data_IF_616218043359
#
_entry.id   IF_616218043359
#
_cell.length_a   1.000
_cell.length_b   1.000
_cell.length_c   1.000
_cell.angle_alpha   90.00
_cell.angle_beta   90.00
_cell.angle_gamma   90.00
#
_symmetry.space_group_name_H-M   'P 1'
#
loop_
_entity.id
_entity.type
_entity.pdbx_description
1 polymer ?
#
# COMPACT_ATOMS: atom_id res chain seq x y z
N UNK A 1 6.20 3.05 -12.27
CA UNK A 1 5.39 2.77 -11.34
C UNK A 1 5.53 1.89 -9.97
N UNK A 2 5.45 1.82 -8.43
CA UNK A 2 5.26 0.56 -7.74
C UNK A 2 4.15 0.41 -7.75
N UNK A 3 3.52 -1.05 -7.56
CA UNK A 3 2.25 -1.96 -7.03
C UNK A 3 2.69 -3.15 -6.51
N UNK A 4 2.64 -3.47 -5.11
CA UNK A 4 3.06 -4.03 -4.29
C UNK A 4 1.08 -4.77 -3.77
N UNK A 5 1.34 -5.65 -4.26
CA UNK A 5 -0.28 -6.68 -4.36
C UNK A 5 -0.23 -7.56 -2.96
N UNK A 6 -1.10 -7.41 -2.00
CA UNK A 6 -2.03 -7.95 -0.83
C UNK A 6 -0.57 -8.47 0.01
N UNK A 7 0.16 -7.42 0.89
CA UNK A 7 0.77 -7.15 1.95
C UNK A 7 0.11 -7.40 3.27
N UNK A 8 1.19 -8.50 3.35
CA UNK A 8 0.93 -9.16 4.67
C UNK A 8 1.66 -9.31 5.52
N UNK A 9 1.53 -9.40 7.14
CA UNK A 9 2.66 -9.99 8.14
C UNK A 9 3.28 -11.05 8.03
N UNK A 10 4.58 -11.35 8.38
CA UNK A 10 5.17 -12.39 7.89
C UNK A 10 6.16 -12.69 8.89
N UNK A 11 7.12 -14.05 8.89
CA UNK A 11 8.18 -14.37 9.17
C UNK A 11 9.17 -13.49 8.74
N UNK A 12 10.22 -13.41 9.39
CA UNK A 12 11.74 -13.38 8.77
C UNK A 12 12.02 -13.93 8.02
N UNK A 13 12.54 -13.37 6.70
CA UNK A 13 13.23 -14.28 5.02
C UNK A 13 14.27 -14.57 5.74
N UNK A 14 15.47 -13.64 5.93
CA UNK A 14 17.14 -13.36 5.87
C UNK A 14 17.23 -13.73 7.88
N UNK A 15 18.57 -13.93 7.43
CA UNK A 15 19.17 -14.11 8.89
C UNK A 15 19.63 -12.84 9.05
N UNK A 16 19.21 -11.67 8.40
CA UNK A 16 19.65 -9.79 8.47
C UNK A 16 17.93 -9.36 8.98
N UNK A 17 17.21 -9.88 8.68
CA UNK A 17 15.73 -9.71 9.15
C UNK A 17 15.66 -10.52 10.48
N UNK A 18 15.91 -11.38 10.58
CA UNK A 18 15.66 -12.62 11.98
C UNK A 18 16.50 -11.69 13.05
N UNK A 19 17.79 -11.34 12.70
CA UNK A 19 18.49 -10.68 13.90
C UNK A 19 17.65 -9.10 14.26
N UNK A 20 16.93 -8.60 13.07
CA UNK A 20 16.72 -7.75 13.69
C UNK A 20 15.40 -7.61 14.28
N UNK A 21 14.46 -8.42 14.29
CA UNK A 21 13.28 -9.44 15.00
C UNK A 21 14.05 -9.37 16.27
N UNK A 22 14.78 -9.96 16.89
CA UNK A 22 14.74 -10.61 18.04
C UNK A 22 15.63 -9.43 18.82
N UNK A 23 16.29 -8.27 18.30
CA UNK A 23 16.79 -7.18 18.87
C UNK A 23 16.18 -5.81 18.83
N UNK A 24 14.78 -5.57 17.86
CA UNK A 24 14.26 -4.44 17.71
C UNK A 24 12.63 -4.77 17.80
N UNK A 25 11.94 -5.95 17.63
CA UNK A 25 10.21 -6.07 17.89
C UNK A 25 9.96 -5.55 16.62
N UNK A 26 10.45 -5.84 15.29
CA UNK A 26 10.51 -5.78 13.74
C UNK A 26 9.07 -6.37 13.38
N UNK A 27 7.68 -5.83 12.90
CA UNK A 27 7.39 -6.78 12.61
C UNK A 27 7.75 -6.66 10.66
N UNK A 28 7.40 -7.72 10.07
CA UNK A 28 7.90 -7.78 8.63
C UNK A 28 6.49 -8.07 7.79
N UNK A 29 6.50 -7.10 6.54
CA UNK A 29 5.34 -7.36 5.68
C UNK A 29 6.13 -7.83 4.02
N UNK A 30 4.93 -8.47 4.00
CA UNK A 30 5.73 -9.07 2.67
C UNK A 30 4.24 -8.79 1.57
N UNK A 31 4.75 -8.30 -0.06
CA UNK A 31 3.70 -8.28 -1.08
C UNK A 31 3.23 -10.02 -1.17
N UNK A 32 2.83 -10.13 -2.25
CA UNK A 32 2.04 -12.06 -2.39
C UNK A 32 3.06 -12.55 -3.34
N UNK A 33 3.88 -11.90 -4.07
CA UNK A 33 4.93 -12.15 -4.70
C UNK A 33 6.39 -12.29 -3.89
N UNK A 34 6.44 -12.15 -2.80
CA UNK A 34 7.22 -12.14 -1.51
C UNK A 34 8.47 -11.11 -1.52
N UNK A 35 7.90 -10.05 -1.66
CA UNK A 35 8.76 -8.49 -1.98
C UNK A 35 8.69 -7.62 -0.70
N UNK A 36 9.62 -7.40 0.10
CA UNK A 36 9.90 -7.11 1.67
C UNK A 36 9.28 -5.57 1.60
N UNK A 37 8.04 -5.20 2.26
CA UNK A 37 7.56 -3.72 2.33
C UNK A 37 8.59 -2.74 2.46
N UNK A 38 9.83 -2.84 3.76
CA UNK A 38 10.42 -2.01 3.85
C UNK A 38 11.56 -2.05 2.74
N UNK A 39 11.86 -2.94 2.39
CA UNK A 39 12.95 -2.79 1.18
C UNK A 39 12.56 -2.01 -0.17
N UNK A 40 11.13 -2.22 -0.40
CA UNK A 40 10.43 -1.70 -2.05
C UNK A 40 10.01 0.03 -1.24
N UNK A 41 10.14 0.38 -0.15
CA UNK A 41 9.33 1.67 0.46
C UNK A 41 10.70 3.13 -0.70
N UNK A 42 12.12 2.47 -0.75
CA UNK A 42 12.62 3.16 -1.42
C UNK A 42 12.83 3.30 -3.20
N UNK A 43 11.99 2.38 -3.88
CA UNK A 43 11.45 2.48 -4.77
C UNK A 43 10.27 3.46 -5.23
N UNK A 44 9.46 3.95 -4.52
CA UNK A 44 8.31 4.83 -4.33
C UNK A 44 9.37 5.88 -4.76
N UNK A 45 8.70 6.72 -5.64
CA UNK A 45 8.88 8.54 -6.07
C UNK A 45 8.22 8.88 -5.16
N UNK A 46 9.22 10.60 -4.78
CA UNK A 46 8.81 11.03 -4.14
C UNK A 46 7.44 12.04 -4.58
N UNK A 47 7.53 12.30 -5.73
CA UNK A 47 6.20 13.49 -6.39
C UNK A 47 4.83 12.51 -6.73
N UNK A 48 4.85 10.81 -6.23
CA UNK A 48 3.70 10.25 -6.48
C UNK A 48 2.58 10.51 -5.53
N UNK A 49 1.86 10.10 -5.54
CA UNK A 49 0.63 9.34 -4.58
C UNK A 49 0.97 8.03 -3.98
N UNK A 50 1.11 7.85 -3.42
CA UNK A 50 0.46 6.36 -2.47
C UNK A 50 -0.73 6.02 -1.88
N UNK A 51 -1.44 5.04 -2.94
CA UNK A 51 -2.62 4.83 -2.64
C UNK A 51 -2.55 3.52 -1.84
N UNK A 52 -2.96 2.79 -0.97
CA UNK A 52 -3.73 1.72 -0.46
C UNK A 52 -4.82 1.58 -0.12
N UNK A 53 -4.99 -0.08 -0.67
CA UNK A 53 -6.83 0.00 -0.70
C UNK A 53 -6.36 -1.81 -0.36
N UNK A 54 -8.14 -2.01 -0.09
CA UNK A 54 -8.70 -3.47 0.28
C UNK A 54 -8.59 -4.54 -1.00
N UNK A 55 -9.08 -5.65 -0.09
CA UNK A 55 -9.49 -6.59 -1.28
C UNK A 55 -10.85 -6.26 -2.11
N UNK A 56 -11.80 -5.22 -1.29
CA UNK A 56 -12.95 -4.59 -2.16
C UNK A 56 -12.16 -3.33 -2.99
N UNK A 57 -11.09 -3.33 -3.04
CA UNK A 57 -10.72 -2.39 -3.84
C UNK A 57 -10.78 -0.81 -3.09
N UNK A 58 -11.44 -0.82 -1.96
CA UNK A 58 -11.77 0.36 -1.12
C UNK A 58 -10.28 0.92 -0.81
N UNK A 59 -10.41 2.56 -0.74
CA UNK A 59 -9.19 3.43 -0.57
C UNK A 59 -9.30 3.41 1.12
N UNK A 60 -7.76 3.32 1.52
CA UNK A 60 -8.35 3.06 2.91
C UNK A 60 -6.24 4.28 3.55
N UNK A 61 -6.18 5.18 2.55
CA UNK A 61 -4.69 5.70 2.79
C UNK A 61 -4.53 6.33 1.28
N UNK A 62 -4.65 7.78 1.54
CA UNK A 62 -3.73 8.47 -0.01
C UNK A 62 -2.83 9.29 0.73
N UNK A 63 -1.39 9.01 -0.03
CA UNK A 63 -0.32 9.79 1.00
C UNK A 63 0.74 9.62 0.13
N UNK A 64 1.73 11.16 0.61
CA UNK A 64 2.67 11.56 -0.59
C UNK A 64 3.63 10.60 0.27
N UNK A 65 3.95 10.31 1.16
CA UNK A 65 5.50 9.68 2.33
C UNK A 65 4.67 8.06 2.57
N UNK A 66 5.37 7.61 1.67
CA UNK A 66 5.11 5.92 1.79
C UNK A 66 5.01 5.26 2.91
N UNK A 67 5.90 6.15 4.17
CA UNK A 67 6.17 5.57 5.42
C UNK A 67 5.13 5.60 6.32
N UNK A 68 3.44 6.66 5.69
CA UNK A 68 3.14 7.15 6.86
C UNK A 68 1.83 5.83 6.69
N UNK A 69 1.91 4.88 5.30
CA UNK A 69 1.07 3.86 5.60
C UNK A 69 1.56 2.33 6.27
N UNK A 70 0.44 1.74 6.76
CA UNK A 70 0.62 0.87 7.18
C UNK A 70 0.12 -0.56 6.58
N UNK A 71 0.62 -1.04 5.45
CA UNK A 71 -0.17 -1.78 4.62
C UNK A 71 -0.53 -3.32 4.93
N UNK A 72 -0.68 -3.71 6.20
CA UNK A 72 -1.08 -4.62 6.44
C UNK A 72 -2.44 -5.47 6.02
N UNK A 73 -2.74 -6.27 5.21
CA UNK A 73 -3.87 -6.83 4.83
C UNK A 73 -4.14 -5.93 3.84
N UNK A 74 -3.53 -4.90 3.05
CA UNK A 74 -3.81 -3.93 2.00
C UNK A 74 -2.76 -3.86 0.49
N UNK A 75 -2.89 -3.44 -0.60
CA UNK A 75 -2.13 -3.78 -1.91
C UNK A 75 -1.72 -2.04 -1.70
N UNK A 76 -0.80 -1.84 -2.17
CA UNK A 76 -0.07 -0.20 -2.01
C UNK A 76 -0.11 0.10 -3.47
N UNK A 77 -0.26 1.22 -3.98
CA UNK A 77 0.24 1.25 -5.63
C UNK A 77 0.63 3.05 -5.61
N UNK A 78 1.60 3.49 -6.54
CA UNK A 78 1.88 4.68 -6.89
C UNK A 78 1.08 5.44 -8.08
N UNK A 79 0.68 6.26 -7.95
CA UNK A 79 -0.33 6.95 -8.95
C UNK A 79 0.25 8.40 -9.07
N UNK A 80 0.33 9.14 -10.33
CA UNK A 80 0.36 10.54 -10.72
C UNK A 80 -0.01 11.72 -9.85
N UNK A 81 0.82 12.36 -9.31
CA UNK A 81 0.17 13.40 -8.45
C UNK A 81 -0.46 14.69 -9.60
N UNK A 82 -1.89 14.17 -10.21
CA UNK A 82 -2.50 15.00 -10.59
C UNK A 82 -4.08 15.20 -10.02
N UNK A 83 -5.05 16.07 -10.67
CA UNK A 83 -6.17 16.71 -9.68
C UNK A 83 -6.90 15.29 -9.13
N UNK A 84 -7.14 14.29 -10.37
CA UNK A 84 -7.80 13.53 -10.73
C UNK A 84 -8.03 12.35 -9.72
N UNK A 85 -6.92 12.30 -9.21
CA UNK A 85 -5.74 11.36 -7.68
C UNK A 85 -6.34 12.06 -6.64
N UNK A 86 -5.33 13.19 -6.65
CA UNK A 86 -5.57 14.02 -5.46
C UNK A 86 -7.04 14.08 -4.37
N UNK A 87 -8.22 14.05 -5.28
CA UNK A 87 -9.77 14.27 -4.68
C UNK A 87 -9.95 13.20 -3.88
N UNK A 88 -9.23 11.77 -4.01
CA UNK A 88 -9.49 10.54 -3.01
C UNK A 88 -9.04 10.92 -1.41
N UNK A 89 -10.04 10.41 -1.11
CA UNK A 89 -9.69 10.39 0.40
C UNK A 89 -9.84 9.24 1.27
N UNK A 90 -10.36 9.07 2.72
CA UNK A 90 -10.33 7.76 3.58
C UNK A 90 -11.42 7.82 3.84
N UNK A 91 -12.52 8.35 3.33
CA UNK A 91 -13.88 8.42 3.88
C UNK A 91 -14.63 6.82 3.94
N UNK A 92 -13.65 5.83 2.88
CA UNK A 92 -14.70 4.57 2.16
C UNK A 92 -15.54 4.89 0.85
N UNK A 93 -15.04 5.92 0.41
CA UNK A 93 -15.96 6.50 -0.65
C UNK A 93 -15.52 6.52 -2.25
N UNK A 94 -13.98 5.83 -1.98
CA UNK A 94 -12.99 6.08 -2.93
C UNK A 94 -12.67 4.49 -3.42
N UNK A 95 -12.36 4.18 -4.54
CA UNK A 95 -11.86 2.88 -4.78
C UNK A 95 -10.85 3.27 -5.88
N UNK A 96 -9.74 2.39 -5.63
CA UNK A 96 -8.73 2.10 -6.94
C UNK A 96 -8.92 0.53 -7.61
N UNK A 97 -9.60 0.80 -8.93
CA UNK A 97 -10.07 -0.23 -9.81
C UNK A 97 -9.39 -0.18 -11.25
N UNK A 98 -8.93 -1.22 -11.80
CA UNK A 98 -8.68 -1.19 -13.33
C UNK A 98 -7.73 -0.26 -13.50
N UNK A 99 -6.77 0.07 -12.51
CA UNK A 99 -5.87 1.44 -12.92
C UNK A 99 -6.13 2.38 -12.13
N UNK A 100 -7.16 2.59 -12.08
CA UNK A 100 -7.58 4.60 -11.57
C UNK A 100 -8.22 4.71 -10.45
N UNK A 101 -8.23 5.96 -10.01
CA UNK A 101 -8.96 5.94 -8.68
C UNK A 101 -10.16 6.75 -8.83
N UNK A 102 -11.16 6.17 -8.47
CA UNK A 102 -12.55 6.82 -9.12
C UNK A 102 -13.54 6.67 -7.52
N UNK A 103 -15.11 7.58 -7.74
CA UNK A 103 -15.58 7.17 -6.22
C UNK A 103 -16.28 5.89 -6.89
N UNK A 104 -16.77 5.58 -5.54
CA UNK A 104 -17.16 3.76 -4.73
C UNK A 104 -18.50 3.53 -5.91
N UNK A 105 -18.05 2.89 -6.20
CA UNK A 105 -19.49 1.98 -6.86
C UNK A 105 -20.38 1.24 -5.89
N UNK A 106 -21.69 1.88 -6.23
CA UNK A 106 -22.78 0.80 -5.03
C UNK A 106 -23.71 -0.19 -6.28
N UNK A 107 -23.49 -0.74 -5.59
CA UNK A 107 -24.43 -2.07 -6.70
C UNK A 107 -26.16 -1.76 -6.26
N UNK A 108 -26.95 -1.43 -7.19
CA UNK A 108 -28.58 -1.13 -6.74
C UNK A 108 -29.24 -2.85 -6.68
N UNK A 109 -29.67 -2.68 -5.60
CA UNK A 109 -30.51 -3.84 -5.65
C UNK A 109 -31.57 -3.73 -6.01
#
# INVERSE_FOLDING_TARGET
MQHLINITAGNPKTVEQYQLTKNFDVVWFFSEDGKNWYEEQKYFADDTIKIAYDKDNIIHYVEKDVTAIRPDGLSVVEVADITANRRADISGNWMFKDGKVIKRIYTAE
#
